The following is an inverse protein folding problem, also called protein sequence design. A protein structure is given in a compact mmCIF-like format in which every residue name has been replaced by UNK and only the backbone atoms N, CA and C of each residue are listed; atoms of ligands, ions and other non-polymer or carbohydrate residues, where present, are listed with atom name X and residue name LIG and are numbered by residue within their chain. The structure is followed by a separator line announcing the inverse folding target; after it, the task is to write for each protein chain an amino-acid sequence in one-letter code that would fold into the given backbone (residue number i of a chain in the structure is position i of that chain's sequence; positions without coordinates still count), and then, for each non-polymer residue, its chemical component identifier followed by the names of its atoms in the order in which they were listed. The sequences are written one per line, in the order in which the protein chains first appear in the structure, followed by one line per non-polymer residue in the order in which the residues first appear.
data_IF_022915187330
#
_entry.id   IF_022915187330
#
_cell.length_a   1.000
_cell.length_b   1.000
_cell.length_c   1.000
_cell.angle_alpha   90.00
_cell.angle_beta   90.00
_cell.angle_gamma   90.00
#
_symmetry.space_group_name_H-M   'P 1'
#
loop_
_entity.id
_entity.type
_entity.pdbx_description
1 polymer ?
#
# COMPACT_ATOMS: atom_id res chain seq x y z
N UNK A 1 11.57 2.28 4.20
CA UNK A 1 10.64 3.09 3.57
C UNK A 1 11.78 3.20 2.10
N UNK A 2 11.53 3.01 0.68
CA UNK A 2 12.86 3.45 -0.43
C UNK A 2 12.05 3.70 -1.54
N UNK A 3 12.49 4.40 -2.42
CA UNK A 3 11.65 5.15 -3.57
C UNK A 3 12.56 4.91 -4.87
N UNK A 4 11.95 4.34 -5.68
CA UNK A 4 12.43 4.10 -6.78
C UNK A 4 11.59 4.75 -7.58
N UNK A 5 12.07 6.41 -8.30
CA UNK A 5 11.81 7.23 -9.13
C UNK A 5 10.11 7.83 -8.66
N UNK A 6 9.40 7.59 -9.42
CA UNK A 6 8.06 7.30 -9.32
C UNK A 6 7.29 6.60 -8.14
N UNK A 7 7.87 5.61 -7.68
CA UNK A 7 7.27 4.11 -6.91
C UNK A 7 8.04 4.36 -5.67
N UNK A 8 7.52 4.01 -4.61
CA UNK A 8 7.57 3.78 -3.14
C UNK A 8 7.59 2.66 -2.51
N UNK A 9 8.21 2.07 -2.17
CA UNK A 9 8.01 0.85 -1.21
C UNK A 9 8.15 1.20 0.07
N UNK A 10 6.67 0.59 0.87
CA UNK A 10 6.76 0.48 2.24
C UNK A 10 6.57 -0.81 2.73
N UNK A 11 7.35 -1.02 4.19
CA UNK A 11 7.46 -2.00 4.83
C UNK A 11 7.11 -1.96 6.29
N UNK A 12 5.88 -2.96 6.76
CA UNK A 12 5.80 -3.26 7.86
C UNK A 12 5.86 -4.48 8.59
N UNK A 13 6.13 -4.12 9.13
CA UNK A 13 6.40 -5.63 10.34
C UNK A 13 6.06 -5.82 11.56
N UNK A 14 5.01 -6.77 11.74
CA UNK A 14 4.61 -7.21 13.28
C UNK A 14 4.14 -8.21 13.73
N UNK A 15 3.76 -8.88 14.45
CA UNK A 15 3.71 -10.12 14.86
C UNK A 15 2.76 -11.10 13.52
N UNK A 16 1.95 -10.47 12.72
CA UNK A 16 1.60 -11.00 11.94
C UNK A 16 2.48 -11.49 10.53
N UNK A 17 3.53 -10.95 10.55
CA UNK A 17 5.29 -10.93 9.48
C UNK A 17 5.25 -9.98 9.02
N UNK A 18 5.91 -10.08 7.59
CA UNK A 18 6.76 -8.76 6.94
C UNK A 18 5.05 -8.80 6.04
N UNK A 19 4.81 -7.24 5.97
CA UNK A 19 3.98 -7.14 4.45
C UNK A 19 4.88 -5.81 3.68
N UNK A 20 4.90 -6.02 2.27
CA UNK A 20 5.73 -5.01 1.64
C UNK A 20 4.45 -4.43 0.77
N UNK A 21 4.08 -2.96 0.45
CA UNK A 21 3.18 -2.41 -0.59
C UNK A 21 3.72 -1.55 -0.90
N UNK A 22 3.88 -1.58 -2.45
CA UNK A 22 4.63 -0.53 -3.87
C UNK A 22 3.11 0.29 -4.10
N UNK A 23 3.68 1.87 -3.60
CA UNK A 23 2.38 2.83 -4.22
C UNK A 23 3.04 3.63 -4.80
N UNK A 24 2.74 4.06 -6.29
CA UNK A 24 3.13 5.05 -7.35
C UNK A 24 2.76 6.79 -6.67
N UNK A 25 3.51 7.62 -6.24
CA UNK A 25 3.58 9.29 -6.36
C UNK A 25 2.89 9.82 -6.74
N UNK A 26 1.90 9.89 -7.41
CA UNK A 26 0.80 10.30 -8.14
C UNK A 26 -0.43 11.48 -7.33
N UNK A 27 -0.59 12.35 -8.07
CA UNK A 27 -1.93 12.61 -7.29
C UNK A 27 -3.38 12.15 -7.58
N UNK A 28 -3.95 10.83 -8.06
CA UNK A 28 -4.71 10.02 -8.63
C UNK A 28 -3.92 8.51 -8.73
N UNK A 29 -5.10 7.75 -8.23
CA UNK A 29 -4.44 6.60 -8.32
C UNK A 29 -6.01 5.65 -8.61
N UNK A 30 -5.83 5.01 -9.92
CA UNK A 30 -6.81 4.24 -10.53
C UNK A 30 -7.40 3.31 -9.22
N UNK A 31 -8.53 2.97 -9.43
CA UNK A 31 -9.12 2.49 -8.59
C UNK A 31 -8.68 0.31 -8.57
N UNK A 32 -7.84 -0.20 -9.46
CA UNK A 32 -7.45 -1.06 -9.49
C UNK A 32 -6.02 -1.51 -8.95
N UNK A 33 -5.54 -0.19 -9.07
CA UNK A 33 -4.45 0.14 -8.74
C UNK A 33 -4.16 0.42 -6.73
N UNK A 34 -5.42 0.99 -6.49
CA UNK A 34 -5.35 1.03 -5.12
C UNK A 34 -5.77 -0.04 -4.31
N UNK A 35 -6.64 -0.60 -4.99
CA UNK A 35 -7.77 -1.88 -4.68
C UNK A 35 -6.11 -3.35 -4.31
N UNK A 36 -4.86 -3.43 -5.31
CA UNK A 36 -3.92 -3.99 -5.12
C UNK A 36 -3.07 -3.73 -4.25
N UNK A 37 -2.59 -2.16 -3.88
CA UNK A 37 -1.86 -1.79 -2.83
C UNK A 37 -2.74 -1.76 -1.48
N UNK A 38 -4.29 -1.91 -1.22
CA UNK A 38 -4.29 -2.46 0.36
C UNK A 38 -4.58 -3.83 0.19
N UNK A 39 -4.31 -5.31 -0.49
CA UNK A 39 -4.29 -5.83 -0.79
C UNK A 39 -2.93 -6.38 -0.43
N UNK A 40 -1.87 -5.67 -0.75
CA UNK A 40 -0.51 -5.85 -0.44
C UNK A 40 -0.29 -5.04 0.83
N UNK A 41 -0.94 -4.28 1.15
CA UNK A 41 -0.78 -3.74 2.51
C UNK A 41 -1.50 -4.70 3.67
N UNK A 42 -2.01 -5.72 3.14
CA UNK A 42 -3.29 -6.64 4.21
C UNK A 42 -4.30 -5.41 4.60
N UNK A 43 -4.93 -4.63 4.26
CA UNK A 43 -6.13 -3.81 4.90
C UNK A 43 -6.89 -4.04 3.50
N UNK A 44 -8.25 -4.69 4.66
CA UNK A 44 -9.47 -4.29 4.14
C UNK A 44 -9.93 -3.15 3.82
N UNK A 45 -10.91 -2.73 3.02
CA UNK A 45 -11.47 -2.10 2.34
C UNK A 45 -12.38 -1.16 3.92
N UNK A 46 -13.14 -1.62 4.78
CA UNK A 46 -13.62 -0.97 5.74
C UNK A 46 -12.73 -0.17 7.05
N UNK A 47 -11.39 -1.20 7.21
CA UNK A 47 -10.40 -0.44 7.96
C UNK A 47 -9.59 0.73 6.96
N UNK A 48 -9.64 0.88 5.63
CA UNK A 48 -9.40 1.94 5.25
C UNK A 48 -10.40 2.97 4.92
N UNK A 49 -11.30 2.98 4.70
CA UNK A 49 -12.47 3.87 5.06
C UNK A 49 -12.49 4.54 6.14
N UNK A 50 -11.96 4.34 7.38
CA UNK A 50 -11.95 4.19 8.35
C UNK A 50 -10.79 4.87 8.69
N UNK A 51 -9.88 5.25 8.35
CA UNK A 51 -8.74 6.09 8.35
C UNK A 51 -8.82 7.60 8.09
#
# INVERSE_FOLDING_TARGET
MSQRGSHVKFVKRDDGGVRTAVVPRHREVVVGTLRSIMRQAGLSQDEFDAL
#
